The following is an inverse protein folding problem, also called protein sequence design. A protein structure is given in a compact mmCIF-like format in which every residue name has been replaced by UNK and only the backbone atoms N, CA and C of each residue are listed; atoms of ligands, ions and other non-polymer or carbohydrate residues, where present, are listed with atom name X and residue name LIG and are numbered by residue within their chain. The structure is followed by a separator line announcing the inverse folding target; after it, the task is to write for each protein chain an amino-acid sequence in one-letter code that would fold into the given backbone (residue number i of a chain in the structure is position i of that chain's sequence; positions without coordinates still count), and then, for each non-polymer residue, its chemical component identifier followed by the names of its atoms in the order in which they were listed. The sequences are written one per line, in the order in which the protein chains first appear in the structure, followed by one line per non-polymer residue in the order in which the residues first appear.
data_IF_479845976296
#
_entry.id   IF_479845976296
#
_cell.length_a   1.000
_cell.length_b   1.000
_cell.length_c   1.000
_cell.angle_alpha   90.00
_cell.angle_beta   90.00
_cell.angle_gamma   90.00
#
_symmetry.space_group_name_H-M   'P 1'
#
loop_
_entity.id
_entity.type
_entity.pdbx_description
1 polymer ?
#
# COMPACT_ATOMS: atom_id res chain seq x y z
N UNK A 1 -8.95 8.77 -21.07
CA UNK A 1 -8.60 7.32 -21.12
C UNK A 1 -9.23 6.53 -20.20
N UNK A 2 -10.34 5.20 -20.46
CA UNK A 2 -11.04 4.63 -19.89
C UNK A 2 -9.75 3.60 -18.66
N UNK A 3 -10.50 3.90 -17.79
CA UNK A 3 -10.06 3.01 -16.78
C UNK A 3 -10.43 1.54 -16.19
N UNK A 4 -10.41 0.58 -16.59
CA UNK A 4 -10.33 -0.79 -16.18
C UNK A 4 -10.38 -1.09 -14.66
N UNK A 5 -11.41 -0.66 -13.78
CA UNK A 5 -11.58 -0.90 -12.07
C UNK A 5 -12.38 -0.47 -11.89
N UNK A 6 -12.84 -0.38 -10.22
CA UNK A 6 -13.31 0.22 -9.07
C UNK A 6 -13.58 1.33 -9.64
N UNK A 7 -14.15 2.59 -8.93
CA UNK A 7 -14.17 3.84 -9.14
C UNK A 7 -12.80 4.70 -8.30
N UNK A 8 -12.46 3.90 -7.38
CA UNK A 8 -11.50 4.03 -6.47
C UNK A 8 -10.01 3.99 -6.89
N UNK A 9 -10.19 2.70 -7.43
CA UNK A 9 -8.86 2.83 -8.44
C UNK A 9 -8.81 3.54 -9.38
N UNK A 10 -9.95 3.58 -10.50
CA UNK A 10 -9.55 4.50 -11.49
C UNK A 10 -9.40 6.28 -10.35
N UNK A 11 -9.68 6.58 -9.83
CA UNK A 11 -9.16 7.33 -9.23
C UNK A 11 -8.09 7.92 -8.59
N UNK A 12 -7.66 6.72 -7.81
CA UNK A 12 -5.50 6.48 -7.65
C UNK A 12 -5.06 6.41 -8.98
N UNK A 13 -5.59 6.02 -10.12
CA UNK A 13 -4.45 5.76 -10.88
C UNK A 13 -4.23 6.81 -11.77
N UNK A 14 -5.20 7.57 -12.00
CA UNK A 14 -5.69 9.08 -12.80
C UNK A 14 -4.52 10.07 -11.50
N UNK A 15 -4.94 9.97 -10.67
CA UNK A 15 -4.11 11.12 -9.47
C UNK A 15 -2.65 10.52 -9.56
N UNK A 16 -1.81 9.42 -9.80
CA UNK A 16 -0.81 9.17 -9.48
C UNK A 16 -0.32 9.63 -10.85
N UNK A 17 -0.92 9.00 -11.98
CA UNK A 17 -0.35 9.65 -13.61
C UNK A 17 -0.09 10.83 -13.63
N UNK A 18 -1.30 11.95 -12.89
CA UNK A 18 -0.97 13.43 -13.14
C UNK A 18 0.42 13.87 -12.58
N UNK A 19 0.76 13.28 -11.10
CA UNK A 19 1.97 13.78 -10.62
C UNK A 19 3.19 12.87 -10.84
N UNK A 20 3.53 12.20 -11.28
CA UNK A 20 4.34 11.04 -11.61
C UNK A 20 4.68 10.94 -12.77
N UNK A 21 3.42 10.74 -13.88
CA UNK A 21 3.57 10.38 -15.30
C UNK A 21 3.23 8.84 -15.50
N UNK A 22 4.52 8.31 -16.25
CA UNK A 22 4.38 6.88 -16.53
C UNK A 22 4.31 5.76 -15.67
N UNK A 23 2.70 5.42 -15.24
CA UNK A 23 2.81 4.44 -14.18
C UNK A 23 2.78 3.25 -14.46
N UNK A 24 2.62 3.21 -15.78
CA UNK A 24 2.65 1.80 -16.72
C UNK A 24 4.04 1.34 -16.96
N UNK A 25 5.23 2.32 -17.12
CA UNK A 25 6.30 2.00 -16.82
C UNK A 25 6.87 1.41 -15.53
N UNK A 26 6.52 2.50 -14.30
CA UNK A 26 6.78 1.99 -13.23
C UNK A 26 6.44 0.98 -12.66
N UNK A 27 4.78 0.33 -12.91
CA UNK A 27 4.31 -1.16 -12.72
C UNK A 27 5.27 -2.37 -13.35
N UNK A 28 5.48 -1.67 -14.76
CA UNK A 28 6.61 -2.77 -15.58
C UNK A 28 8.01 -2.75 -14.74
N UNK A 29 8.95 -1.87 -14.09
CA UNK A 29 10.09 -2.04 -13.50
C UNK A 29 9.69 -2.82 -11.77
N UNK A 30 8.79 -2.30 -11.51
CA UNK A 30 8.24 -2.89 -10.00
C UNK A 30 7.17 -3.87 -10.16
N UNK A 31 7.95 -4.82 -10.47
CA UNK A 31 7.08 -6.64 -11.25
C UNK A 31 6.38 -6.97 -10.25
N UNK A 32 4.52 -7.49 -9.65
CA UNK A 32 4.22 -7.49 -9.30
C UNK A 32 4.37 -9.24 -9.18
N UNK A 33 4.67 -9.79 -7.99
CA UNK A 33 4.94 -11.78 -7.63
C UNK A 33 3.65 -11.83 -7.62
N UNK A 34 2.74 -11.85 -6.56
CA UNK A 34 1.92 -12.48 -6.06
C UNK A 34 0.72 -11.21 -5.51
N UNK A 35 -0.42 -11.27 -5.57
CA UNK A 35 -1.32 -10.78 -4.95
C UNK A 35 -2.73 -11.37 -4.33
N UNK A 36 -3.43 -10.51 -3.25
CA UNK A 36 -4.29 -10.67 -2.53
C UNK A 36 -5.81 -10.05 -3.30
N UNK A 37 -6.15 -10.45 -4.25
CA UNK A 37 -7.04 -9.25 -4.37
C UNK A 37 -8.07 -8.81 -3.45
N UNK A 38 -8.95 -7.72 -3.23
CA UNK A 38 -9.48 -7.21 -2.52
C UNK A 38 -11.16 -8.19 -1.91
N UNK A 39 -11.08 -8.53 -1.15
CA UNK A 39 -12.22 -9.25 -0.21
C UNK A 39 -12.98 -8.47 0.68
N UNK A 40 -14.35 -8.64 0.36
CA UNK A 40 -15.11 -7.90 1.90
C UNK A 40 -15.26 -8.36 3.33
N UNK A 41 -14.71 -9.33 3.44
CA UNK A 41 -14.39 -10.21 4.51
C UNK A 41 -13.11 -9.86 5.41
N UNK A 42 -12.27 -9.25 4.37
CA UNK A 42 -10.98 -9.14 4.95
C UNK A 42 -10.75 -7.51 5.06
N UNK A 43 -11.48 -7.07 3.96
CA UNK A 43 -11.40 -5.54 3.50
C UNK A 43 -10.25 -4.70 3.82
N UNK A 44 -8.95 -5.18 2.73
CA UNK A 44 -7.58 -5.37 2.43
C UNK A 44 -7.42 -5.87 1.20
N UNK A 45 -6.64 -5.05 0.46
CA UNK A 45 -5.67 -5.93 -0.79
C UNK A 45 -4.34 -5.62 -0.67
N UNK A 46 -3.92 -6.92 -1.07
CA UNK A 46 -2.33 -7.07 -0.73
C UNK A 46 -1.74 -7.61 -2.35
N UNK A 47 -0.45 -7.05 -2.39
CA UNK A 47 0.62 -7.60 -3.48
C UNK A 47 2.03 -7.38 -3.00
N UNK A 48 2.76 -8.04 -3.80
CA UNK A 48 4.17 -7.98 -3.50
C UNK A 48 5.00 -8.01 -4.65
N UNK A 49 6.10 -7.31 -4.72
CA UNK A 49 6.36 -6.59 -5.95
C UNK A 49 8.32 -6.66 -5.81
N UNK A 50 8.91 -7.20 -6.99
CA UNK A 50 10.54 -7.06 -7.07
C UNK A 50 10.11 -5.22 -7.01
N UNK A 51 11.43 -4.73 -6.67
CA UNK A 51 11.48 -3.64 -6.26
C UNK A 51 12.71 -2.85 -7.57
N UNK A 52 12.67 -2.01 -7.72
CA UNK A 52 13.78 -1.36 -9.40
C UNK A 52 14.96 -1.17 -9.21
N UNK A 53 15.13 -1.05 -7.21
CA UNK A 53 16.95 -1.27 -6.79
C UNK A 53 17.91 -2.63 -6.83
N UNK A 54 18.54 -2.57 -7.55
CA UNK A 54 19.61 -3.86 -8.35
C UNK A 54 20.55 -3.91 -6.97
N UNK A 55 20.35 -2.76 -6.04
CA UNK A 55 21.14 -3.33 -4.53
C UNK A 55 20.51 -3.68 -4.00
N UNK A 56 19.33 -3.86 -3.55
CA UNK A 56 18.30 -4.13 -2.84
C UNK A 56 17.36 -5.68 -3.27
N UNK A 57 17.73 -7.13 -2.89
CA UNK A 57 16.72 -7.91 -3.69
C UNK A 57 15.84 -8.04 -3.01
N UNK A 58 15.19 -7.51 -2.27
CA UNK A 58 13.89 -7.98 -0.92
C UNK A 58 13.24 -7.36 -1.78
N UNK A 59 11.92 -8.11 -1.47
CA UNK A 59 10.53 -7.51 -2.27
C UNK A 59 9.85 -7.05 -0.96
N UNK A 60 8.87 -6.03 -1.78
CA UNK A 60 8.28 -4.84 -1.09
C UNK A 60 6.64 -5.54 -1.11
N UNK A 61 6.39 -5.86 0.02
CA UNK A 61 4.71 -5.63 0.26
C UNK A 61 4.07 -4.63 0.43
N UNK A 62 2.92 -4.70 -0.36
CA UNK A 62 1.69 -3.01 -0.03
C UNK A 62 0.99 -4.07 0.14
N UNK A 63 -0.12 -2.77 0.79
CA UNK A 63 -1.23 -3.27 1.01
C UNK A 63 -2.14 -1.85 1.30
N UNK A 64 -3.40 -2.02 0.66
CA UNK A 64 -4.64 -1.07 0.63
C UNK A 64 -5.94 -1.72 0.91
N UNK A 65 -6.50 -0.94 2.20
CA UNK A 65 -7.97 -0.77 2.11
C UNK A 65 -8.38 -0.52 3.44
N UNK A 66 -9.34 -0.68 3.85
CA UNK A 66 -10.25 0.09 5.22
C UNK A 66 -9.46 0.98 6.17
N UNK A 67 -8.95 2.18 6.50
CA UNK A 67 -8.15 2.68 7.36
C UNK A 67 -7.84 1.57 8.72
N UNK A 68 -8.99 1.40 9.26
CA UNK A 68 -8.87 1.05 10.21
C UNK A 68 -8.32 -0.41 10.55
N UNK A 69 -8.46 -1.63 9.50
CA UNK A 69 -7.94 -2.54 9.45
C UNK A 69 -6.08 -2.35 8.60
N UNK A 70 -5.78 -1.14 8.18
CA UNK A 70 -4.05 -0.97 7.80
C UNK A 70 -3.95 -0.37 9.13
N UNK A 71 -4.35 -0.09 9.85
CA UNK A 71 -3.86 0.63 11.10
C UNK A 71 -3.56 -0.77 12.44
N UNK A 72 -4.55 -1.55 12.55
CA UNK A 72 -4.54 -2.76 13.13
C UNK A 72 -3.30 -3.73 12.88
N UNK A 73 -2.90 -3.32 11.50
CA UNK A 73 -1.42 -4.55 11.19
C UNK A 73 -0.16 -3.40 10.87
N UNK A 74 -0.48 -2.20 11.12
CA UNK A 74 0.99 -1.54 11.33
C UNK A 74 1.71 -1.31 12.85
N UNK A 75 3.16 -1.64 12.60
CA UNK A 75 3.45 -1.56 14.02
C UNK A 75 4.60 -0.09 13.91
N UNK A 76 4.75 -0.02 12.29
CA UNK A 76 5.50 1.65 12.06
C UNK A 76 4.68 2.70 11.40
N UNK A 77 5.27 3.96 10.87
CA UNK A 77 4.79 4.87 10.56
C UNK A 77 5.57 5.40 9.95
N UNK A 78 5.41 5.82 8.65
CA UNK A 78 6.82 7.02 7.45
C UNK A 78 6.59 8.38 8.07
N UNK A 79 7.11 8.93 9.00
CA UNK A 79 7.12 10.29 8.68
C UNK A 79 8.24 11.36 8.49
N UNK A 80 8.35 12.05 7.73
CA UNK A 80 9.65 13.02 7.06
C UNK A 80 11.10 12.32 7.18
N UNK A 81 10.61 11.04 5.95
CA UNK A 81 11.80 10.50 5.74
C UNK A 81 11.81 8.94 6.48
N UNK A 82 11.75 9.16 7.87
CA UNK A 82 12.06 8.53 8.71
C UNK A 82 11.07 7.24 9.14
N UNK A 83 11.35 6.15 9.58
CA UNK A 83 10.09 4.74 9.81
C UNK A 83 10.26 4.94 11.88
N UNK A 84 9.45 5.22 12.30
CA UNK A 84 9.12 5.60 13.43
C UNK A 84 7.54 4.82 14.30
N UNK A 85 8.09 3.92 15.32
CA UNK A 85 7.07 3.44 16.13
C UNK A 85 5.96 4.07 16.23
N UNK A 86 4.58 3.17 15.82
CA UNK A 86 3.24 3.55 15.66
C UNK A 86 3.08 3.31 17.15
N UNK A 87 2.65 4.53 17.82
CA UNK A 87 2.50 4.71 19.39
C UNK A 87 1.12 5.37 19.34
N UNK A 88 0.54 5.29 20.67
CA UNK A 88 -0.91 5.63 20.83
C UNK A 88 -1.28 7.03 20.17
N UNK A 89 -0.23 8.17 20.30
CA UNK A 89 -0.15 9.21 20.34
C UNK A 89 -0.46 9.87 18.74
N UNK A 90 0.19 8.75 17.92
CA UNK A 90 0.30 8.86 16.44
C UNK A 90 -0.98 7.99 15.89
N UNK A 91 -1.71 7.10 16.81
CA UNK A 91 -2.66 6.30 16.11
C UNK A 91 -4.33 7.06 16.93
N UNK A 92 -4.23 7.87 18.15
CA UNK A 92 -5.14 9.05 17.90
C UNK A 92 -5.32 10.33 17.34
N UNK A 93 -4.29 10.81 16.51
CA UNK A 93 -3.95 11.70 15.52
C UNK A 93 -4.46 10.71 14.11
N UNK A 94 -4.23 9.71 14.01
CA UNK A 94 -4.57 8.77 12.71
C UNK A 94 -6.48 8.68 12.64
N UNK A 95 -6.73 8.45 13.61
CA UNK A 95 -8.45 8.41 14.43
C UNK A 95 -9.05 9.29 13.73
N UNK A 96 -8.17 10.78 14.61
CA UNK A 96 -8.97 12.19 14.44
C UNK A 96 -8.96 12.62 12.77
N UNK A 97 -7.73 12.70 12.39
CA UNK A 97 -7.75 12.77 11.01
C UNK A 97 -8.75 11.70 9.94
N UNK A 98 -9.04 10.39 10.01
CA UNK A 98 -9.75 10.21 9.36
C UNK A 98 -11.62 10.61 9.27
N UNK A 99 -11.59 10.72 10.95
CA UNK A 99 -12.63 11.22 11.37
C UNK A 99 -13.89 12.38 10.62
N UNK A 100 -12.29 13.39 10.68
CA UNK A 100 -12.61 14.65 9.63
C UNK A 100 -13.14 14.24 8.62
N UNK A 101 -12.00 13.21 7.55
CA UNK A 101 -12.32 13.02 6.17
C UNK A 101 -13.49 12.58 6.38
N UNK A 102 -13.76 11.36 6.86
CA UNK A 102 -15.33 10.92 7.17
C UNK A 102 -16.38 12.02 7.58
N UNK A 103 -16.22 12.85 8.31
CA UNK A 103 -17.27 13.90 8.26
C UNK A 103 -17.57 14.74 7.18
N UNK A 104 -16.57 14.93 5.88
CA UNK A 104 -16.53 15.40 5.11
C UNK A 104 -17.46 14.69 3.89
N UNK A 105 -17.74 13.53 4.14
CA UNK A 105 -18.20 12.39 3.67
C UNK A 105 -17.38 11.89 2.31
N UNK A 106 -16.07 11.77 2.71
CA UNK A 106 -14.84 11.45 1.54
C UNK A 106 -14.93 10.02 1.85
N UNK A 107 -14.70 9.12 1.17
CA UNK A 107 -14.30 7.62 0.94
C UNK A 107 -12.69 7.64 1.37
N UNK A 108 -12.05 7.38 2.57
CA UNK A 108 -10.85 7.18 3.14
C UNK A 108 -10.34 5.48 2.68
N UNK A 109 -9.26 5.49 2.29
CA UNK A 109 -8.07 4.49 2.34
C UNK A 109 -6.95 4.33 2.87
N UNK A 110 -6.96 2.76 3.76
CA UNK A 110 -5.82 3.08 4.42
C UNK A 110 -4.22 2.72 3.47
N UNK A 111 -3.34 2.97 3.44
CA UNK A 111 -1.98 2.54 2.65
C UNK A 111 -0.94 2.09 3.81
N UNK A 112 -0.49 0.88 3.51
CA UNK A 112 0.87 0.53 4.01
C UNK A 112 1.89 -0.50 3.27
N UNK A 113 2.89 -0.18 3.58
CA UNK A 113 4.04 -1.33 3.12
C UNK A 113 5.15 -2.09 4.02
N UNK A 114 5.74 -2.79 3.57
CA UNK A 114 6.49 -3.57 4.29
C UNK A 114 7.71 -4.18 3.64
N UNK A 115 8.87 -3.71 3.44
CA UNK A 115 9.53 -4.59 3.25
C UNK A 115 10.36 -5.93 3.95
N UNK A 116 10.07 -7.16 2.68
CA UNK A 116 10.33 -8.23 2.97
C UNK A 116 11.94 -8.68 3.19
N UNK A 117 12.08 -9.37 4.89
CA UNK A 117 13.33 -9.43 4.76
C UNK A 117 13.70 -11.13 4.30
N UNK A 118 15.28 -10.37 3.44
CA UNK A 118 15.44 -11.77 2.65
C UNK A 118 16.26 -12.84 2.80
N UNK A 119 16.63 -12.78 4.39
CA UNK A 119 16.82 -14.17 5.30
C UNK A 119 15.63 -14.96 5.17
N UNK A 120 14.17 -14.92 5.09
CA UNK A 120 13.63 -15.19 5.37
C UNK A 120 12.14 -15.66 3.58
N UNK A 121 12.70 -14.47 2.74
CA UNK A 121 12.25 -14.65 1.47
C UNK A 121 13.17 -14.42 0.30
N UNK A 122 14.08 -14.96 0.09
CA UNK A 122 15.07 -14.98 -0.75
C UNK A 122 14.58 -14.93 -2.12
N UNK A 123 15.60 -14.52 -3.37
CA UNK A 123 15.16 -14.26 -4.54
C UNK A 123 14.60 -15.77 -5.26
N UNK A 124 13.04 -15.37 -5.99
CA UNK A 124 12.61 -16.69 -6.27
C UNK A 124 11.44 -17.22 -5.23
N UNK A 125 11.34 -17.03 -3.99
CA UNK A 125 10.56 -17.50 -3.23
C UNK A 125 9.34 -17.70 -3.73
N UNK A 126 8.48 -18.52 -3.73
CA UNK A 126 7.25 -18.91 -4.42
C UNK A 126 5.81 -18.95 -3.58
N UNK A 127 5.86 -17.44 -3.60
CA UNK A 127 4.96 -17.07 -3.03
C UNK A 127 3.33 -17.52 -3.20
N UNK A 128 2.73 -18.13 -2.61
CA UNK A 128 1.27 -18.68 -2.72
C UNK A 128 0.31 -17.58 -2.95
N UNK A 129 -0.27 -18.17 -3.91
CA UNK A 129 -1.68 -16.78 -4.64
C UNK A 129 -2.93 -17.57 -4.35
#
# INVERSE_FOLDING_TARGET
RDVNGDASEAALLKCVELVVGDVKGWRSRNKKVCEVPFNSTNKYQVSIHETEDKNDPRYLLVMKGAPERILERCSTIYVNGEEKPLDEVMKESFNNAYLELGGLGERVLGFCDYILPSDKYPLGYPFDS
#
